data_IF_198890436911
#
_entry.id   IF_198890436911
#
_cell.length_a   1.000
_cell.length_b   1.000
_cell.length_c   1.000
_cell.angle_alpha   90.00
_cell.angle_beta   90.00
_cell.angle_gamma   90.00
#
_symmetry.space_group_name_H-M   'P 1'
#
loop_
_entity.id
_entity.type
_entity.pdbx_description
1 polymer ?
#
# COMPACT_ATOMS: atom_id res chain seq x y z
N UNK A 1 24.24 6.39 3.43
CA UNK A 1 23.21 7.05 2.89
C UNK A 1 21.86 6.55 2.49
N UNK A 2 22.35 5.25 2.36
CA UNK A 2 21.05 4.09 1.65
C UNK A 2 19.80 4.17 2.38
N UNK A 3 20.16 4.16 4.02
CA UNK A 3 18.98 4.26 4.97
C UNK A 3 17.73 5.08 4.96
N UNK A 4 18.10 6.46 4.72
CA UNK A 4 16.77 7.05 4.92
C UNK A 4 16.46 7.12 3.58
N UNK A 5 16.77 6.86 2.02
CA UNK A 5 15.78 6.69 1.21
C UNK A 5 14.59 5.06 1.41
N UNK A 6 15.38 4.03 2.08
CA UNK A 6 14.68 3.26 2.74
C UNK A 6 13.55 3.59 3.72
N UNK A 7 13.72 4.28 4.32
CA UNK A 7 12.59 4.42 5.72
C UNK A 7 11.50 5.44 5.14
N UNK A 8 12.09 6.11 3.77
CA UNK A 8 10.85 6.79 2.65
C UNK A 8 10.51 5.91 2.33
N UNK A 9 10.58 5.12 1.22
CA UNK A 9 9.84 4.19 0.76
C UNK A 9 9.06 3.43 1.72
N UNK A 10 9.09 2.76 2.90
CA UNK A 10 9.02 1.93 3.95
C UNK A 10 7.67 3.27 4.29
N UNK A 11 7.59 4.04 5.08
CA UNK A 11 6.51 5.30 5.15
C UNK A 11 5.79 5.73 3.76
N UNK A 12 5.98 5.28 2.41
CA UNK A 12 5.41 5.62 1.26
C UNK A 12 4.34 4.40 1.04
N UNK A 13 4.91 3.30 1.40
CA UNK A 13 4.05 1.67 1.57
C UNK A 13 2.72 1.92 2.20
N UNK A 14 3.39 2.53 3.61
CA UNK A 14 1.74 3.21 4.40
C UNK A 14 1.22 4.22 3.82
N UNK A 15 1.15 4.87 3.05
CA UNK A 15 0.64 6.10 2.92
C UNK A 15 -0.23 5.42 1.20
N UNK A 16 0.30 4.52 0.58
CA UNK A 16 0.11 4.00 -0.76
C UNK A 16 -1.35 2.99 -0.02
N UNK A 17 -1.43 2.34 1.01
CA UNK A 17 -1.98 1.44 1.48
C UNK A 17 -3.06 2.57 1.96
N UNK A 18 -3.02 3.92 2.53
CA UNK A 18 -4.63 4.34 2.96
C UNK A 18 -5.21 5.09 2.11
N UNK A 19 -4.69 5.50 0.74
CA UNK A 19 -5.16 5.44 -0.76
C UNK A 19 -6.06 4.73 -1.30
N UNK A 20 -5.86 3.51 -0.96
CA UNK A 20 -6.30 2.22 -1.39
C UNK A 20 -7.69 2.11 -0.23
N UNK A 21 -7.39 2.33 1.03
CA UNK A 21 -8.92 2.32 1.64
C UNK A 21 -10.04 3.56 0.95
N UNK A 22 -9.71 4.81 0.44
CA UNK A 22 -9.93 5.64 0.01
C UNK A 22 -10.13 5.59 -1.76
N UNK A 23 -10.20 4.76 -2.01
CA UNK A 23 -10.09 4.41 -3.79
C UNK A 23 -11.63 4.07 -4.03
N UNK A 24 -12.70 5.22 -4.18
CA UNK A 24 -13.88 4.41 -4.76
C UNK A 24 -13.86 3.50 -5.63
N UNK A 25 -12.83 2.97 -6.64
CA UNK A 25 -12.94 2.48 -7.63
C UNK A 25 -12.43 0.74 -7.04
N UNK A 26 -11.90 1.18 -6.04
CA UNK A 26 -11.39 -0.43 -5.34
C UNK A 26 -12.87 -1.25 -4.85
N UNK A 27 -13.53 -0.45 -4.26
CA UNK A 27 -14.50 -0.81 -3.42
C UNK A 27 -16.14 -0.52 -4.00
N UNK A 28 -16.80 -1.64 -3.37
CA UNK A 28 -18.02 -1.39 -3.90
C UNK A 28 -18.81 -0.02 -4.25
N UNK A 29 -19.68 0.51 -4.91
CA UNK A 29 -20.16 1.85 -4.63
C UNK A 29 -20.76 2.69 -4.08
N UNK A 30 -21.61 1.30 -3.38
CA UNK A 30 -22.58 1.99 -2.20
C UNK A 30 -21.50 1.84 -0.48
N UNK A 31 -20.68 1.31 -0.22
CA UNK A 31 -19.68 0.79 0.46
C UNK A 31 -18.30 1.64 0.35
N UNK A 32 -17.99 2.80 0.24
CA UNK A 32 -16.72 3.25 0.72
C UNK A 32 -16.13 3.04 2.05
N UNK A 33 -15.38 2.84 2.56
CA UNK A 33 -14.99 2.07 3.44
C UNK A 33 -14.16 3.92 4.33
N UNK A 34 -14.42 3.76 6.24
CA UNK A 34 -13.87 4.82 6.29
C UNK A 34 -12.69 4.94 6.37
N UNK A 35 -12.20 6.35 6.19
CA UNK A 35 -10.62 6.47 6.44
C UNK A 35 -10.06 5.84 7.54
N UNK A 36 -8.93 5.30 6.98
CA UNK A 36 -8.03 4.66 8.05
C UNK A 36 -6.51 4.74 8.14
N UNK A 37 -6.04 5.39 9.03
CA UNK A 37 -4.60 5.41 9.15
C UNK A 37 -3.58 4.02 9.65
N UNK A 38 -2.68 3.54 9.05
CA UNK A 38 -1.69 2.78 9.05
C UNK A 38 -1.99 2.21 10.88
N UNK A 39 -1.88 1.06 10.74
CA UNK A 39 -1.80 0.60 12.27
C UNK A 39 -2.89 1.21 13.01
N UNK A 40 -4.11 1.49 12.75
CA UNK A 40 -5.42 2.28 13.95
C UNK A 40 -5.79 0.97 14.45
N UNK A 41 -5.74 -0.31 14.06
CA UNK A 41 -6.06 -1.31 14.74
C UNK A 41 -5.15 -1.87 15.60
N UNK A 42 -4.14 -1.58 15.86
CA UNK A 42 -3.09 -2.50 16.35
C UNK A 42 -2.47 -1.83 17.19
N UNK A 43 -2.59 0.29 17.24
CA UNK A 43 -2.06 0.75 18.28
C UNK A 43 -2.71 1.71 18.66
N UNK A 44 -2.95 2.68 19.52
CA UNK A 44 -3.56 3.29 20.10
C UNK A 44 -2.90 4.86 18.88
N UNK A 45 -4.11 5.54 18.58
CA UNK A 45 -4.71 6.71 18.11
C UNK A 45 -3.03 7.97 18.07
N UNK A 46 -2.65 7.99 19.73
CA UNK A 46 -1.26 8.81 19.45
C UNK A 46 0.01 7.58 19.97
N UNK A 47 0.32 6.71 18.82
CA UNK A 47 1.41 6.01 19.69
C UNK A 47 2.86 6.07 19.57
N UNK A 48 3.22 5.40 21.16
CA UNK A 48 5.24 5.85 21.04
C UNK A 48 5.95 4.29 20.72
N UNK A 49 7.03 4.96 20.93
CA UNK A 49 8.13 3.77 20.43
C UNK A 49 7.63 2.45 21.18
N UNK A 50 7.10 2.28 22.47
CA UNK A 50 6.91 1.48 22.94
C UNK A 50 5.65 0.71 22.72
N UNK A 51 4.77 0.94 21.87
CA UNK A 51 3.37 0.72 21.06
C UNK A 51 3.64 0.28 20.27
N UNK A 52 4.46 1.07 18.43
CA UNK A 52 4.81 0.25 17.63
C UNK A 52 5.97 -0.68 17.64
N UNK A 53 6.67 -0.28 18.29
CA UNK A 53 8.00 -1.03 18.57
C UNK A 53 7.55 -2.95 18.39
N UNK A 54 6.22 -3.46 19.68
CA UNK A 54 6.24 -4.33 19.40
C UNK A 54 5.01 -5.12 18.23
N UNK A 55 4.65 -4.13 17.77
CA UNK A 55 4.05 -4.66 16.52
C UNK A 55 4.75 -4.81 15.11
N UNK A 56 5.51 -3.83 14.76
CA UNK A 56 5.89 -3.59 13.54
C UNK A 56 7.02 -4.28 13.77
N UNK A 57 8.20 -4.16 14.75
CA UNK A 57 9.85 -4.80 14.79
C UNK A 57 9.16 -6.00 15.11
N UNK A 58 9.84 -5.92 16.58
CA UNK A 58 9.22 -7.63 16.82
C UNK A 58 8.06 -8.80 16.68
N UNK A 59 6.46 -8.51 16.39
CA UNK A 59 5.84 -9.19 15.39
C UNK A 59 5.11 -9.04 14.17
N UNK A 60 6.30 -8.33 13.74
CA UNK A 60 6.81 -7.76 12.00
C UNK A 60 5.15 -7.65 11.62
N UNK A 61 4.25 -7.25 12.31
CA UNK A 61 3.11 -7.27 11.80
C UNK A 61 2.79 -5.75 10.35
N UNK A 62 1.86 -6.05 9.78
CA UNK A 62 1.54 -4.50 8.70
C UNK A 62 0.42 -4.77 8.25
N UNK A 63 -0.34 -3.04 7.89
CA UNK A 63 -1.46 -3.67 7.81
C UNK A 63 -2.42 -3.91 7.19
N UNK A 64 -3.37 -4.48 7.59
CA UNK A 64 -4.10 -5.44 6.96
C UNK A 64 -4.74 -5.72 5.35
N UNK A 65 -4.65 -6.53 4.40
CA UNK A 65 -5.18 -6.34 3.12
C UNK A 65 -6.40 -6.25 3.18
N UNK A 66 -6.26 -4.81 1.77
CA UNK A 66 -8.20 -4.85 1.95
C UNK A 66 -8.62 -5.74 1.53
N UNK A 67 -9.92 -6.13 1.78
CA UNK A 67 -10.72 -6.92 1.62
C UNK A 67 -11.15 -7.45 -0.09
N UNK A 68 -11.40 -5.51 -0.45
CA UNK A 68 -11.90 -5.85 -2.07
C UNK A 68 -10.77 -6.46 -2.69
N UNK A 69 -9.01 -6.56 -2.94
CA UNK A 69 -7.88 -7.07 -3.26
C UNK A 69 -8.05 -8.36 -3.08
N UNK A 70 -8.84 -8.73 -1.90
CA UNK A 70 -8.40 -10.37 -2.13
C UNK A 70 -9.49 -10.79 -2.62
N UNK A 71 -10.84 -9.94 -2.78
CA UNK A 71 -12.37 -10.49 -3.40
C UNK A 71 -12.11 -10.60 -4.82
N UNK A 72 -11.08 -9.72 -5.45
CA UNK A 72 -10.79 -9.38 -6.73
C UNK A 72 -9.33 -10.46 -7.73
N UNK A 73 -8.89 -11.37 -6.52
CA UNK A 73 -7.54 -12.06 -7.18
C UNK A 73 -8.26 -13.12 -8.35
N UNK A 74 -9.42 -13.05 -8.44
CA UNK A 74 -9.72 -13.93 -9.40
C UNK A 74 -10.68 -13.19 -10.44
N UNK A 75 -10.71 -12.03 -11.02
CA UNK A 75 -11.13 -11.27 -11.78
C UNK A 75 -10.41 -10.68 -12.98
N UNK A 76 -9.98 -10.86 -14.17
CA UNK A 76 -9.03 -10.29 -15.00
C UNK A 76 -9.29 -9.28 -14.93
N UNK A 77 -10.25 -8.15 -14.84
CA UNK A 77 -10.18 -6.97 -14.93
C UNK A 77 -9.53 -5.99 -13.74
N UNK A 78 -9.05 -6.60 -13.10
CA UNK A 78 -7.98 -5.77 -12.01
C UNK A 78 -6.90 -6.60 -11.48
N UNK A 79 -6.29 -6.93 -12.14
CA UNK A 79 -4.95 -7.71 -12.35
C UNK A 79 -4.05 -6.77 -11.83
N UNK A 80 -4.21 -5.60 -12.22
CA UNK A 80 -3.43 -4.11 -11.84
C UNK A 80 -4.05 -4.20 -10.24
N UNK A 81 -4.46 -4.22 -9.94
CA UNK A 81 -4.70 -3.98 -7.96
C UNK A 81 -3.99 -5.03 -7.45
N UNK A 82 -3.74 -6.15 -8.05
CA UNK A 82 -3.30 -7.25 -7.42
C UNK A 82 -1.94 -6.98 -7.82
N UNK A 83 -1.18 -6.87 -9.07
CA UNK A 83 -0.04 -5.99 -8.94
C UNK A 83 0.54 -4.62 -7.92
N UNK A 84 -0.28 -3.80 -7.82
CA UNK A 84 -0.22 -2.73 -6.58
C UNK A 84 0.09 -3.59 -5.12
N UNK A 85 -0.89 -4.11 -4.76
CA UNK A 85 -0.60 -4.87 -3.29
C UNK A 85 1.00 -5.39 -3.42
N UNK A 86 1.02 -6.17 -4.46
CA UNK A 86 2.56 -7.03 -4.44
C UNK A 86 3.79 -5.73 -4.70
N UNK A 87 3.60 -5.15 -4.92
CA UNK A 87 4.23 -3.98 -5.24
C UNK A 87 4.32 -3.09 -3.95
N UNK A 88 3.71 -2.22 -3.35
CA UNK A 88 3.09 -1.90 -1.67
C UNK A 88 4.07 -2.84 -0.64
N UNK A 89 3.70 -4.50 -0.88
CA UNK A 89 4.27 -5.02 0.01
C UNK A 89 5.86 -5.11 0.37
N UNK A 90 6.17 -5.25 -1.50
CA UNK A 90 8.01 -5.36 -1.07
C UNK A 90 8.18 -3.67 -0.71
N UNK A 91 7.45 -2.77 -1.00
CA UNK A 91 8.10 -1.58 -0.23
C UNK A 91 8.21 -1.25 1.41
N UNK A 92 7.42 -1.98 1.88
CA UNK A 92 7.37 -2.37 3.60
C UNK A 92 8.03 -3.95 4.04
N UNK A 93 9.31 -4.37 3.42
CA UNK A 93 10.06 -5.39 3.89
C UNK A 93 10.37 -4.68 4.97
N UNK A 94 10.81 -6.11 5.79
CA UNK A 94 11.13 -5.54 7.40
C UNK A 94 12.92 -5.61 7.13
N UNK A 95 13.36 -5.78 6.34
CA UNK A 95 14.81 -5.74 6.08
C UNK A 95 14.78 -4.57 4.82
N UNK A 96 15.86 -3.90 4.78
CA UNK A 96 15.87 -2.43 4.49
C UNK A 96 16.98 -3.04 2.68
N UNK A 97 17.25 -4.21 2.85
CA UNK A 97 17.76 -4.24 1.64
C UNK A 97 17.06 -5.27 0.89
N UNK A 98 15.58 -5.72 1.12
CA UNK A 98 14.63 -6.32 0.60
C UNK A 98 13.57 -5.55 0.16
N UNK A 99 13.76 -3.91 0.83
CA UNK A 99 12.81 -3.28 0.63
C UNK A 99 13.03 -2.59 -1.47
N UNK A 100 12.25 -2.44 -2.02
CA UNK A 100 12.63 -1.73 -3.34
C UNK A 100 13.09 -0.17 -3.30
N UNK A 101 13.23 0.38 -4.55
CA UNK A 101 13.95 1.42 -4.31
C UNK A 101 13.26 2.70 -4.72
N UNK A 102 13.44 3.79 -4.68
CA UNK A 102 12.38 4.95 -5.12
C UNK A 102 12.48 5.09 -6.19
N UNK A 103 13.45 4.79 -7.21
CA UNK A 103 13.07 4.50 -8.60
C UNK A 103 12.46 3.43 -9.03
N UNK A 104 12.67 2.43 -8.48
CA UNK A 104 11.93 1.23 -9.13
C UNK A 104 10.38 1.02 -8.62
N UNK A 105 9.96 1.75 -8.01
CA UNK A 105 8.50 2.17 -7.35
C UNK A 105 8.15 2.91 -8.24
N UNK A 106 8.61 4.24 -8.36
CA UNK A 106 8.03 4.99 -9.70
C UNK A 106 7.86 4.79 -10.67
N UNK A 107 8.65 3.83 -11.53
CA UNK A 107 8.75 2.98 -12.50
C UNK A 107 7.26 2.06 -12.67
N UNK A 108 7.84 1.31 -11.16
CA UNK A 108 6.93 -0.18 -11.52
C UNK A 108 5.32 0.89 -11.68
N UNK A 109 5.04 1.83 -10.51
CA UNK A 109 3.48 2.19 -10.77
C UNK A 109 3.48 3.26 -11.93
N UNK A 110 4.27 3.52 -12.97
CA UNK A 110 4.18 4.44 -14.03
C UNK A 110 3.66 3.16 -15.12
N UNK A 111 4.43 2.23 -14.73
CA UNK A 111 3.92 0.71 -15.74
C UNK A 111 2.32 0.17 -15.50
N UNK A 112 2.65 0.36 -14.38
CA UNK A 112 1.12 0.39 -13.77
C UNK A 112 -0.26 1.32 -14.31
N UNK A 113 -0.14 2.11 -14.48
CA UNK A 113 -0.96 3.12 -15.03
C UNK A 113 -1.74 3.06 -16.30
N UNK A 114 0.11 2.62 -17.00
CA UNK A 114 -0.80 1.95 -18.32
C UNK A 114 -1.60 1.02 -18.33
N UNK A 115 -1.61 -0.05 -17.54
CA UNK A 115 -2.06 -1.12 -17.70
C UNK A 115 -3.57 -0.90 -16.71
N UNK A 116 -3.94 -0.10 -15.81
CA UNK A 116 -5.21 0.01 -15.67
C UNK A 116 -6.00 1.25 -15.89
N UNK A 117 -5.38 2.15 -16.72
CA UNK A 117 -6.00 2.96 -17.31
C UNK A 117 -5.30 3.07 -19.08
N UNK A 118 -6.02 2.11 -19.68
CA UNK A 118 -5.73 1.56 -21.45
C UNK A 118 -6.18 3.32 -22.10
N UNK A 119 -7.11 3.50 -21.45
CA UNK A 119 -7.90 5.27 -21.97
C UNK A 119 -7.29 6.13 -21.11
N UNK A 120 -6.28 7.04 -20.78
CA UNK A 120 -5.48 7.70 -20.24
C UNK A 120 -6.87 8.65 -19.96
N UNK A 121 -6.60 9.30 -19.10
CA UNK A 121 -7.72 10.36 -18.61
C UNK A 121 -7.68 11.59 -19.53
N UNK A 122 -9.01 11.39 -20.32
CA UNK A 122 -8.85 12.86 -21.14
C UNK A 122 -8.39 14.14 -20.75
N UNK A 123 -7.57 14.33 -20.51
CA UNK A 123 -7.65 15.78 -20.04
C UNK A 123 -8.67 16.46 -20.34
N UNK A 124 -9.17 17.93 -19.00
CA UNK A 124 -10.07 18.66 -19.54
C UNK A 124 -10.30 19.69 -20.65
#
# INVERSE_FOLDING_TARGET
MTSLLQTDVYACALVLWELLWRCKDIWPPNEPPVYRVAFDNMVPRDPRLGHMYPVVVRDRRRPDTPAAIQKHRGSSNLSGLAELWSFITDMWEHEPEGRTTAACTADRLRRLRQTLNPAGVADP
#
